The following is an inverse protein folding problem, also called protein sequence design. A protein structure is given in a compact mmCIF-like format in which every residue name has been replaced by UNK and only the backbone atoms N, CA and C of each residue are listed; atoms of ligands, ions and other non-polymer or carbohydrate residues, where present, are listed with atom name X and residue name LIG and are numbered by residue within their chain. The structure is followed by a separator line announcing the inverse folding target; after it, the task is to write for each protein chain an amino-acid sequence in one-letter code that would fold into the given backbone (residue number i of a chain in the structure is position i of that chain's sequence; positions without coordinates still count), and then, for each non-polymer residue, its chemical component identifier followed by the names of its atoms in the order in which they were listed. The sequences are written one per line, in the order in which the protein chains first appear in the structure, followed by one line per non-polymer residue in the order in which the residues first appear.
data_IF_886790604290
#
_entry.id   IF_886790604290
#
_cell.length_a   1.000
_cell.length_b   1.000
_cell.length_c   1.000
_cell.angle_alpha   90.00
_cell.angle_beta   90.00
_cell.angle_gamma   90.00
#
_symmetry.space_group_name_H-M   'P 1'
#
loop_
_entity.id
_entity.type
_entity.pdbx_description
1 polymer ?
#
# COMPACT_ATOMS: atom_id res chain seq x y z
N UNK A 1 -17.67 -4.50 3.03
CA UNK A 1 -17.58 -2.63 2.29
C UNK A 1 -18.67 -1.93 2.65
N UNK A 2 -20.28 -2.37 3.45
CA UNK A 2 -21.25 -1.81 4.03
C UNK A 2 -20.38 -1.16 5.56
N UNK A 3 -19.74 -1.89 6.07
CA UNK A 3 -19.17 -1.47 7.15
C UNK A 3 -18.08 -0.23 7.47
N UNK A 4 -17.35 -0.15 5.90
CA UNK A 4 -16.51 0.90 6.25
C UNK A 4 -17.01 2.19 5.46
N UNK A 5 -18.05 2.20 4.94
CA UNK A 5 -18.92 3.37 4.69
C UNK A 5 -19.46 4.03 5.95
N UNK A 6 -20.14 3.13 6.39
CA UNK A 6 -20.69 3.55 7.91
C UNK A 6 -19.86 4.09 8.63
N UNK A 7 -18.26 3.56 9.23
CA UNK A 7 -17.36 4.30 9.58
C UNK A 7 -16.98 5.47 9.17
N UNK A 8 -16.41 5.87 7.70
CA UNK A 8 -16.53 6.95 7.27
C UNK A 8 -17.31 8.12 7.42
N UNK A 9 -19.44 7.47 7.33
CA UNK A 9 -20.07 9.01 7.46
C UNK A 9 -19.64 9.09 8.84
N UNK A 10 -19.71 8.59 9.52
CA UNK A 10 -19.48 8.95 11.20
C UNK A 10 -18.25 9.56 11.42
N UNK A 11 -17.03 9.31 10.79
CA UNK A 11 -15.85 10.21 11.19
C UNK A 11 -16.28 11.83 9.93
N UNK A 12 -17.34 11.55 9.20
CA UNK A 12 -17.63 12.97 8.57
C UNK A 12 -18.35 13.80 9.55
N UNK A 13 -19.39 13.22 9.74
CA UNK A 13 -20.64 13.74 10.68
C UNK A 13 -19.95 14.31 11.68
N UNK A 14 -18.91 13.42 12.87
CA UNK A 14 -18.18 13.84 13.85
C UNK A 14 -17.54 15.24 13.53
N UNK A 15 -16.64 15.27 12.52
CA UNK A 15 -15.79 16.21 11.87
C UNK A 15 -16.79 17.78 11.56
N UNK A 16 -18.08 17.35 10.93
CA UNK A 16 -18.61 18.86 10.97
C UNK A 16 -19.26 19.01 12.05
N UNK A 17 -20.00 18.35 13.20
CA UNK A 17 -19.95 18.47 14.81
C UNK A 17 -19.25 19.33 15.17
N UNK A 18 -18.09 19.28 14.95
CA UNK A 18 -16.69 19.64 15.52
C UNK A 18 -16.34 20.81 14.81
N UNK A 19 -16.33 21.56 13.35
CA UNK A 19 -16.45 22.62 12.98
C UNK A 19 -18.07 23.63 13.30
N UNK A 20 -18.88 22.53 13.42
CA UNK A 20 -19.81 23.47 13.86
C UNK A 20 -20.19 23.95 14.90
N UNK A 21 -19.28 23.58 16.12
CA UNK A 21 -19.02 24.29 17.48
C UNK A 21 -17.91 23.65 18.09
N UNK A 22 -17.58 24.54 17.38
CA UNK A 22 -15.48 24.83 18.37
C UNK A 22 -14.67 25.06 19.80
N UNK A 23 -15.79 25.43 20.26
CA UNK A 23 -15.85 25.97 21.73
C UNK A 23 -16.23 24.87 22.75
N UNK A 24 -17.33 23.64 21.99
CA UNK A 24 -17.52 22.34 22.74
C UNK A 24 -16.70 21.60 23.50
N UNK A 25 -17.20 21.69 24.99
CA UNK A 25 -16.26 20.68 25.46
C UNK A 25 -16.25 19.27 25.21
N UNK A 26 -16.79 18.98 24.13
CA UNK A 26 -16.67 17.17 23.98
C UNK A 26 -15.84 17.27 22.50
N UNK A 27 -15.04 18.27 22.17
CA UNK A 27 -13.87 17.79 20.83
C UNK A 27 -13.12 17.21 21.47
N UNK A 28 -12.34 17.41 22.29
CA UNK A 28 -11.25 16.16 22.45
C UNK A 28 -12.32 14.69 22.33
N UNK A 29 -13.24 14.44 23.28
CA UNK A 29 -13.99 13.44 23.01
C UNK A 29 -14.19 13.02 21.18
N UNK A 30 -14.36 13.71 21.02
CA UNK A 30 -14.50 13.94 19.27
C UNK A 30 -13.52 13.19 18.77
N UNK A 31 -12.63 13.82 18.49
CA UNK A 31 -11.09 13.71 18.03
C UNK A 31 -10.43 12.68 18.40
N UNK A 32 -10.82 11.70 20.18
CA UNK A 32 -10.01 10.53 20.13
C UNK A 32 -10.80 9.04 19.50
N UNK A 33 -12.00 10.01 19.45
CA UNK A 33 -13.41 8.87 17.89
C UNK A 33 -13.01 8.41 17.22
N UNK A 34 -12.64 10.03 16.35
CA UNK A 34 -12.36 9.95 14.98
C UNK A 34 -11.02 8.97 15.12
N UNK A 35 -10.15 9.09 15.98
CA UNK A 35 -8.33 8.35 15.68
C UNK A 35 -8.92 6.88 15.72
N UNK A 36 -9.26 6.78 16.66
CA UNK A 36 -10.10 5.04 16.84
C UNK A 36 -10.52 4.68 15.62
N UNK A 37 -11.66 5.54 15.21
CA UNK A 37 -12.13 5.01 13.63
C UNK A 37 -11.25 4.54 12.92
N UNK A 38 -10.52 5.95 12.39
CA UNK A 38 -9.13 5.93 11.53
C UNK A 38 -8.33 4.61 11.62
N UNK A 39 -7.71 4.23 13.22
CA UNK A 39 -6.99 3.51 13.49
C UNK A 39 -7.77 1.73 12.78
N UNK A 40 -9.22 2.05 12.98
CA UNK A 40 -9.78 0.52 12.45
C UNK A 40 -9.80 0.44 10.87
N UNK A 41 -9.77 1.40 10.25
CA UNK A 41 -10.00 1.48 8.82
C UNK A 41 -8.86 1.17 8.30
N UNK A 42 -7.60 1.66 9.30
CA UNK A 42 -6.15 1.91 8.70
C UNK A 42 -5.53 -0.07 9.03
N UNK A 43 -5.90 -0.56 10.02
CA UNK A 43 -5.31 -2.05 10.17
C UNK A 43 -6.52 -3.19 9.35
N UNK A 44 -7.88 -2.57 8.75
CA UNK A 44 -8.53 -3.47 8.46
C UNK A 44 -8.24 -3.38 6.63
N UNK A 45 -7.52 -2.28 6.38
CA UNK A 45 -6.80 -2.09 5.09
C UNK A 45 -5.55 -2.81 5.04
N UNK A 46 -4.73 -3.05 6.15
CA UNK A 46 -3.34 -3.75 5.95
C UNK A 46 -3.71 -5.22 6.05
N UNK A 47 -4.67 -5.91 6.87
CA UNK A 47 -4.59 -6.84 7.48
C UNK A 47 -5.41 -7.60 6.12
N UNK A 48 -6.07 -6.84 5.23
CA UNK A 48 -6.68 -7.33 3.79
C UNK A 48 -5.36 -7.78 2.78
N UNK A 49 -4.25 -6.39 2.74
CA UNK A 49 -3.02 -6.58 1.75
C UNK A 49 -2.71 -7.46 2.15
N UNK A 50 -1.91 -7.92 3.37
CA UNK A 50 -1.48 -8.60 3.68
C UNK A 50 -1.68 -10.16 3.97
N UNK A 51 -3.09 -10.75 3.86
CA UNK A 51 -3.90 -11.96 3.84
C UNK A 51 -3.82 -12.39 2.26
N UNK A 52 -4.06 -11.29 1.38
CA UNK A 52 -3.73 -11.08 -0.10
C UNK A 52 -2.68 -11.92 -0.25
N UNK A 53 -1.68 -10.72 0.31
CA UNK A 53 0.24 -11.33 0.13
C UNK A 53 0.46 -12.96 0.40
N UNK A 54 -0.17 -13.37 1.53
CA UNK A 54 0.45 -14.82 2.25
C UNK A 54 -0.51 -15.31 1.60
N UNK A 55 -1.78 -15.39 0.97
CA UNK A 55 -2.21 -17.00 0.34
C UNK A 55 -1.62 -16.71 -1.32
N UNK A 56 -0.77 -15.81 -1.90
CA UNK A 56 -0.09 -15.60 -2.84
C UNK A 56 -0.72 -14.96 -4.01
N UNK A 57 -2.01 -14.53 -3.77
CA UNK A 57 -2.82 -13.72 -4.99
C UNK A 57 -1.83 -12.33 -5.22
N UNK A 58 -1.00 -12.45 -5.34
CA UNK A 58 -0.31 -11.38 -6.23
C UNK A 58 -0.67 -10.25 -6.47
N UNK A 59 -1.36 -10.59 -7.62
CA UNK A 59 -2.10 -9.22 -8.11
C UNK A 59 -3.25 -8.81 -7.30
N UNK A 60 -3.87 -8.80 -6.47
CA UNK A 60 -4.89 -8.15 -5.34
C UNK A 60 -3.44 -7.69 -4.50
N UNK A 61 -2.93 -8.33 -3.92
CA UNK A 61 -2.36 -7.66 -3.11
C UNK A 61 -1.48 -6.46 -3.49
N UNK A 62 -0.81 -6.86 -4.47
CA UNK A 62 -0.08 -5.38 -4.77
C UNK A 62 -1.42 -4.46 -5.17
N UNK A 63 -2.03 -4.84 -5.88
CA UNK A 63 -3.48 -3.30 -6.18
C UNK A 63 -4.13 -3.04 -4.93
N UNK A 64 -3.69 -3.69 -3.95
CA UNK A 64 -4.59 -3.70 -2.79
C UNK A 64 -3.67 -2.65 -2.15
N UNK A 65 -2.31 -2.88 -1.77
CA UNK A 65 -1.45 -2.36 -1.30
C UNK A 65 -0.90 -0.81 -1.84
N UNK A 66 -1.28 -0.28 -3.05
CA UNK A 66 -1.43 0.72 -3.92
C UNK A 66 -2.18 1.50 -3.74
N UNK A 67 -3.62 1.20 -3.86
CA UNK A 67 -5.18 2.02 -2.69
C UNK A 67 -4.90 1.85 -1.87
N UNK A 68 -4.27 0.95 -0.84
CA UNK A 68 -4.53 1.76 0.63
C UNK A 68 -3.47 2.71 0.66
N UNK A 69 -2.15 2.83 0.26
CA UNK A 69 -1.13 4.21 0.20
C UNK A 69 -1.65 5.33 -0.26
N UNK A 70 -2.70 4.71 -1.23
CA UNK A 70 -3.23 6.76 -1.95
C UNK A 70 -4.64 7.02 -1.42
N UNK A 71 -5.22 6.04 -0.48
CA UNK A 71 -6.27 6.34 0.36
C UNK A 71 -6.04 6.70 1.51
N UNK A 72 -5.13 6.26 2.47
CA UNK A 72 -4.73 6.60 3.40
C UNK A 72 -3.07 6.84 4.10
N UNK A 73 -2.79 7.85 3.09
CA UNK A 73 -1.42 8.56 3.39
C UNK A 73 -0.63 8.44 4.53
N UNK A 74 -1.04 8.75 6.04
CA UNK A 74 -0.95 8.51 7.19
C UNK A 74 -0.61 7.15 7.97
N UNK A 75 -1.31 6.14 7.02
CA UNK A 75 -1.38 4.50 7.44
C UNK A 75 0.22 4.38 8.36
N UNK A 76 0.39 3.59 9.41
CA UNK A 76 1.20 3.88 10.15
C UNK A 76 1.77 2.92 10.12
N UNK A 77 1.32 1.59 8.81
CA UNK A 77 2.30 0.32 8.58
C UNK A 77 2.33 1.26 6.67
N UNK A 78 2.88 2.24 6.45
CA UNK A 78 3.23 2.69 5.68
C UNK A 78 4.45 1.78 4.92
N UNK A 79 5.25 1.82 5.37
CA UNK A 79 6.67 1.37 4.41
C UNK A 79 6.21 -0.05 4.39
N UNK A 80 5.59 -0.94 5.24
CA UNK A 80 5.26 -2.23 5.02
C UNK A 80 4.25 -2.85 3.86
N UNK A 81 3.01 -1.63 3.91
CA UNK A 81 2.52 -1.76 2.37
C UNK A 81 3.26 -1.43 1.05
N UNK A 82 4.41 -0.29 1.31
CA UNK A 82 5.16 0.28 0.07
C UNK A 82 6.25 -1.06 -0.31
N UNK A 83 6.56 -1.84 0.30
CA UNK A 83 7.60 -3.46 0.38
C UNK A 83 6.21 -4.11 0.07
N UNK A 84 4.97 -4.66 0.31
CA UNK A 84 4.21 -5.66 -0.30
C UNK A 84 4.08 -5.34 -1.95
N UNK A 85 3.71 -4.08 -1.73
CA UNK A 85 3.16 -3.20 -3.45
C UNK A 85 4.04 -3.82 -4.12
N UNK A 86 5.45 -3.41 -3.82
CA UNK A 86 6.34 -3.77 -5.12
C UNK A 86 6.88 -5.27 -5.32
N UNK A 87 6.66 -5.91 -3.73
CA UNK A 87 7.28 -7.44 -3.66
C UNK A 87 6.18 -8.06 -4.44
N UNK A 88 4.84 -7.97 -4.20
CA UNK A 88 3.92 -8.52 -4.97
C UNK A 88 4.13 -8.33 -6.23
N UNK A 89 4.21 -7.13 -6.69
CA UNK A 89 4.21 -6.79 -8.15
C UNK A 89 5.41 -7.32 -8.61
N UNK A 90 6.88 -7.61 -7.97
CA UNK A 90 7.70 -8.75 -8.66
C UNK A 90 7.30 -9.61 -8.64
N UNK A 91 6.65 -10.76 -7.79
CA UNK A 91 5.79 -12.10 -8.10
C UNK A 91 5.10 -12.31 -8.89
N UNK A 92 4.29 -11.27 -9.16
CA UNK A 92 3.65 -11.38 -9.81
C UNK A 92 3.83 -11.40 -11.62
N UNK A 93 5.04 -10.69 -11.66
CA UNK A 93 5.53 -10.31 -12.84
C UNK A 93 6.29 -11.45 -13.68
N UNK A 94 7.19 -12.40 -12.59
CA UNK A 94 8.16 -13.12 -12.81
C UNK A 94 6.81 -14.23 -13.28
N UNK A 95 6.01 -14.86 -12.35
CA UNK A 95 4.96 -15.67 -12.49
C UNK A 95 3.94 -15.65 -13.61
N UNK A 96 4.59 -14.53 -14.76
CA UNK A 96 3.57 -14.29 -15.66
C UNK A 96 4.15 -14.95 -17.14
N UNK A 97 3.39 -15.04 -18.16
CA UNK A 97 3.34 -15.46 -19.06
C UNK A 97 4.26 -14.10 -19.87
N UNK A 98 5.16 -15.08 -20.65
CA UNK A 98 6.34 -13.73 -21.50
C UNK A 98 5.63 -12.90 -22.15
N UNK A 99 4.56 -12.59 -22.98
CA UNK A 99 4.52 -11.50 -23.73
C UNK A 99 3.80 -10.31 -22.70
N UNK A 100 3.23 -10.88 -21.43
CA UNK A 100 3.24 -9.47 -20.29
C UNK A 100 4.03 -9.62 -19.23
N UNK A 101 5.13 -10.18 -18.89
CA UNK A 101 6.21 -10.26 -18.11
C UNK A 101 6.58 -8.91 -17.76
N UNK A 102 7.44 -8.51 -19.11
CA UNK A 102 8.23 -7.31 -19.36
C UNK A 102 7.63 -6.10 -18.70
N UNK A 103 6.48 -6.03 -18.99
CA UNK A 103 5.19 -4.77 -18.27
C UNK A 103 5.52 -4.66 -17.18
N UNK A 104 5.06 -6.12 -16.46
CA UNK A 104 4.93 -6.47 -15.22
C UNK A 104 5.79 -6.20 -14.68
N UNK A 105 6.89 -6.38 -14.74
CA UNK A 105 8.19 -6.36 -13.87
C UNK A 105 8.56 -4.79 -14.12
N UNK A 106 8.30 -3.99 -15.32
CA UNK A 106 8.77 -2.89 -15.68
C UNK A 106 8.01 -1.76 -14.37
N UNK A 107 6.44 -2.21 -14.01
CA UNK A 107 5.95 -1.77 -13.18
C UNK A 107 6.68 -2.00 -11.28
N UNK A 108 6.97 -3.25 -11.24
CA UNK A 108 7.74 -3.37 -10.51
C UNK A 108 8.94 -2.48 -10.29
N UNK A 109 9.63 -2.17 -10.98
CA UNK A 109 10.35 -1.18 -10.49
C UNK A 109 9.84 0.07 -10.45
N UNK A 110 8.84 0.82 -11.00
CA UNK A 110 8.51 1.95 -10.67
C UNK A 110 8.63 2.10 -9.07
N UNK A 111 7.53 0.74 -8.76
CA UNK A 111 6.95 1.07 -7.35
C UNK A 111 8.31 0.68 -6.50
N UNK A 112 9.37 0.30 -6.65
CA UNK A 112 10.76 -0.29 -6.21
C UNK A 112 11.24 1.42 -6.35
N UNK A 113 11.12 2.17 -7.18
CA UNK A 113 12.60 3.37 -7.38
C UNK A 113 11.63 4.51 -6.57
N UNK A 114 10.14 4.33 -6.58
CA UNK A 114 9.14 5.24 -5.51
C UNK A 114 9.28 4.96 -4.08
N UNK A 115 9.96 3.78 -3.81
CA UNK A 115 10.04 3.25 -2.10
C UNK A 115 11.82 3.84 -2.00
N UNK A 116 12.44 3.75 -2.90
CA UNK A 116 13.71 3.98 -2.67
C UNK A 116 13.89 5.51 -2.67
N UNK A 117 13.39 6.43 -3.76
CA UNK A 117 13.62 7.86 -3.82
C UNK A 117 12.92 8.63 -2.85
N UNK A 118 12.05 7.96 -1.61
CA UNK A 118 11.20 8.12 -0.85
C UNK A 118 12.32 8.16 0.45
N UNK A 119 13.69 9.13 -0.02
CA UNK A 119 14.81 8.81 1.35
C UNK A 119 14.88 7.70 2.12
N UNK A 120 14.57 6.22 1.47
CA UNK A 120 14.56 5.25 2.54
C UNK A 120 15.17 4.33 1.82
N UNK A 121 16.53 4.96 2.09
CA UNK A 121 18.09 4.50 1.93
C UNK A 121 18.60 3.46 3.08
N UNK A 122 17.94 3.76 3.98
CA UNK A 122 18.06 3.10 5.51
C UNK A 122 17.27 2.81 6.33
N UNK A 123 15.52 2.89 5.04
CA UNK A 123 14.61 2.13 5.07
C UNK A 123 14.67 0.68 5.41
N UNK A 124 14.07 -0.26 6.39
CA UNK A 124 13.92 -1.61 7.12
C UNK A 124 13.83 -3.02 5.75
N UNK A 125 13.20 -2.19 4.13
CA UNK A 125 13.49 -2.85 3.09
C UNK A 125 14.14 -2.66 1.99
N UNK A 126 15.06 -1.93 2.07
CA UNK A 126 16.23 -0.99 1.07
C UNK A 126 16.93 -1.94 0.69
N UNK A 127 17.62 -2.98 1.61
CA UNK A 127 18.27 -4.01 0.83
C UNK A 127 17.83 -5.03 0.20
N UNK A 128 16.45 -5.05 0.57
CA UNK A 128 15.68 -6.41 -0.60
C UNK A 128 14.58 -5.49 -2.06
N UNK A 129 14.95 -4.27 -1.63
CA UNK A 129 14.44 -3.72 -3.03
C UNK A 129 15.85 -3.44 -3.96
N UNK A 130 16.89 -3.15 -3.61
CA UNK A 130 17.79 -2.95 -4.41
C UNK A 130 18.39 -4.13 -5.17
N UNK A 131 17.97 -5.89 -4.20
CA UNK A 131 18.63 -6.55 -4.64
C UNK A 131 16.89 -6.92 -5.76
N UNK A 132 16.15 -7.06 -5.46
CA UNK A 132 14.76 -7.68 -6.20
C UNK A 132 14.85 -6.72 -7.49
N UNK A 133 15.28 -4.75 -7.73
CA UNK A 133 15.90 -4.32 -8.73
C UNK A 133 16.91 -4.96 -9.86
N UNK A 134 17.68 -5.55 -9.41
CA UNK A 134 18.72 -6.15 -9.92
C UNK A 134 18.06 -7.10 -10.78
N UNK A 135 17.70 -8.23 -10.11
CA UNK A 135 16.72 -8.96 -10.31
C UNK A 135 16.19 -9.27 -11.46
N UNK A 136 15.38 -7.85 -11.80
CA UNK A 136 14.23 -7.75 -12.55
C UNK A 136 14.80 -7.23 -13.60
N UNK A 137 15.88 -6.41 -13.32
CA UNK A 137 16.76 -5.73 -14.53
C UNK A 137 17.50 -7.10 -15.51
N UNK A 138 18.24 -8.59 -14.77
CA UNK A 138 18.63 -9.13 -15.40
C UNK A 138 17.55 -10.31 -16.26
N UNK A 139 16.40 -9.81 -15.24
CA UNK A 139 15.09 -10.78 -16.21
C UNK A 139 14.67 -10.34 -17.06
N UNK A 140 14.62 -8.65 -17.45
CA UNK A 140 14.43 -7.69 -18.45
C UNK A 140 15.48 -8.10 -19.69
N UNK A 141 16.00 -7.98 -19.46
CA UNK A 141 17.48 -8.08 -20.29
C UNK A 141 17.79 -9.75 -20.97
N UNK A 142 17.52 -10.56 -20.42
CA UNK A 142 17.70 -12.07 -20.92
C UNK A 142 16.10 -12.33 -21.79
N UNK A 143 15.22 -11.78 -21.18
CA UNK A 143 13.81 -11.63 -22.00
C UNK A 143 13.87 -10.57 -23.45
N UNK A 144 14.84 -9.81 -23.18
CA UNK A 144 14.85 -8.71 -24.61
C UNK A 144 15.63 -9.35 -25.64
N UNK A 145 17.00 -10.09 -24.80
CA UNK A 145 17.75 -11.35 -26.00
C UNK A 145 17.20 -12.32 -26.76
N UNK A 146 15.97 -12.64 -26.00
CA UNK A 146 15.36 -14.18 -26.95
C UNK A 146 14.34 -13.63 -27.86
N UNK A 147 13.98 -12.41 -27.41
CA UNK A 147 12.82 -11.80 -28.80
C UNK A 147 13.74 -10.82 -30.03
#
# INVERSE_FOLDING_TARGET
DLDQQNTVDIINETQEFMNAYPDSDYLQKCNDHIDNLRGRIHKKAFEQVNQYFQISEFKAASAAAVLALKSYPDIPQKEQLEYIAYKAQFLYGINSIETKRIERLEKAITLIDDYLDANRSEGLHSSDAKETREKIIKEITKLKEII
#
